data_IF_293262781319
#
_entry.id   IF_293262781319
#
_cell.length_a   1.000
_cell.length_b   1.000
_cell.length_c   1.000
_cell.angle_alpha   90.00
_cell.angle_beta   90.00
_cell.angle_gamma   90.00
#
_symmetry.space_group_name_H-M   'P 1'
#
loop_
_entity.id
_entity.type
_entity.pdbx_description
1 polymer ?
#
# COMPACT_ATOMS: atom_id res chain seq x y z
N UNK A 1 2.68 -25.94 14.57
CA UNK A 1 3.40 -25.98 13.04
C UNK A 1 3.00 -24.81 12.24
N UNK A 2 1.64 -24.64 12.27
CA UNK A 2 1.24 -23.74 11.07
C UNK A 2 1.55 -22.11 11.37
N UNK A 3 1.72 -21.13 12.93
CA UNK A 3 2.15 -20.52 13.36
C UNK A 3 3.53 -20.29 12.15
N UNK A 4 4.66 -20.90 12.65
CA UNK A 4 5.71 -20.66 12.16
C UNK A 4 5.62 -21.07 10.59
N UNK A 5 4.77 -21.54 9.82
CA UNK A 5 4.56 -21.42 8.01
C UNK A 5 3.93 -19.81 8.08
N UNK A 6 3.14 -19.55 8.39
CA UNK A 6 2.70 -18.16 8.08
C UNK A 6 3.70 -16.84 8.57
N UNK A 7 4.23 -17.33 9.47
CA UNK A 7 5.57 -15.90 10.06
C UNK A 7 6.43 -16.30 8.77
N UNK A 8 6.79 -17.31 8.42
CA UNK A 8 7.84 -17.61 7.23
C UNK A 8 7.24 -16.61 5.88
N UNK A 9 5.94 -17.22 5.21
CA UNK A 9 5.28 -16.13 4.27
C UNK A 9 5.21 -14.95 4.43
N UNK A 10 5.01 -14.37 5.66
CA UNK A 10 4.79 -13.00 6.18
C UNK A 10 6.37 -12.42 6.19
N UNK A 11 7.45 -12.94 6.48
CA UNK A 11 9.03 -12.64 6.30
C UNK A 11 9.29 -12.37 4.73
N UNK A 12 9.01 -13.45 3.93
CA UNK A 12 9.08 -13.86 2.58
C UNK A 12 7.94 -12.71 1.40
N UNK A 13 7.11 -12.19 2.31
CA UNK A 13 6.20 -11.14 1.51
C UNK A 13 6.72 -9.63 1.67
N UNK A 14 7.55 -9.73 3.07
CA UNK A 14 8.04 -8.01 3.22
C UNK A 14 9.14 -8.20 2.95
N UNK A 15 10.27 -9.37 2.06
CA UNK A 15 11.38 -9.27 1.25
C UNK A 15 10.83 -8.77 -0.14
N UNK A 16 10.11 -9.17 -0.31
CA UNK A 16 9.50 -8.86 -2.20
C UNK A 16 8.66 -7.44 -2.25
N UNK A 17 7.86 -6.90 -0.85
CA UNK A 17 7.87 -5.90 -1.11
C UNK A 17 8.97 -4.52 -0.56
N UNK A 18 10.05 -4.78 -0.24
CA UNK A 18 11.19 -3.83 0.13
C UNK A 18 11.36 -3.78 -1.44
N UNK A 19 12.00 -5.34 -2.04
CA UNK A 19 12.57 -4.99 -2.97
C UNK A 19 11.79 -4.27 -4.53
N UNK A 20 10.35 -4.36 -4.43
CA UNK A 20 9.36 -3.89 -4.94
C UNK A 20 10.00 -1.86 -5.19
N UNK A 21 10.14 -1.40 -3.62
CA UNK A 21 10.10 -0.53 -3.27
C UNK A 21 11.23 0.06 -3.72
N UNK A 22 12.27 -0.80 -3.48
CA UNK A 22 13.72 -0.22 -4.08
C UNK A 22 14.05 -0.27 -5.52
N UNK A 23 13.42 -1.29 -6.20
CA UNK A 23 13.40 -1.42 -7.70
C UNK A 23 11.99 -0.12 -8.15
N UNK A 24 11.16 0.31 -7.59
CA UNK A 24 10.20 1.64 -8.38
C UNK A 24 11.54 2.61 -7.98
N UNK A 25 12.05 3.48 -7.58
CA UNK A 25 12.40 4.30 -6.44
C UNK A 25 13.67 4.03 -7.37
N UNK A 26 14.64 3.06 -8.11
CA UNK A 26 15.77 3.18 -8.35
C UNK A 26 15.26 3.22 -10.44
N UNK A 27 14.10 2.88 -10.69
CA UNK A 27 14.04 3.03 -12.31
C UNK A 27 13.58 4.65 -12.92
N UNK A 28 13.21 4.92 -11.93
CA UNK A 28 12.19 6.16 -11.98
C UNK A 28 11.01 6.33 -12.79
N UNK A 29 10.65 4.76 -13.02
CA UNK A 29 9.33 4.52 -13.19
C UNK A 29 8.20 4.04 -12.25
N UNK A 30 8.81 4.94 -11.29
CA UNK A 30 7.96 4.97 -9.61
C UNK A 30 6.23 4.70 -9.83
N UNK A 31 5.78 5.38 -11.22
CA UNK A 31 4.39 5.42 -11.24
C UNK A 31 3.76 4.82 -13.15
N UNK A 32 2.98 4.05 -12.99
CA UNK A 32 2.50 3.72 -13.99
C UNK A 32 1.57 5.08 -14.61
N UNK A 33 0.87 5.70 -13.61
CA UNK A 33 -0.55 6.46 -13.46
C UNK A 33 0.39 7.75 -12.96
N UNK A 34 0.84 8.59 -12.98
CA UNK A 34 1.17 10.06 -12.48
C UNK A 34 -0.37 10.66 -12.56
N UNK A 35 -1.00 10.57 -11.59
CA UNK A 35 -2.10 11.30 -11.08
C UNK A 35 -2.79 11.43 -9.76
N UNK A 36 -2.86 12.80 -9.63
CA UNK A 36 -3.11 13.25 -7.84
C UNK A 36 -4.75 13.28 -7.82
N UNK A 37 -5.36 12.55 -8.99
CA UNK A 37 -6.92 12.26 -9.39
C UNK A 37 -7.40 11.20 -9.12
N UNK A 38 -7.78 10.48 -8.09
CA UNK A 38 -8.84 9.51 -8.13
C UNK A 38 -9.58 9.10 -8.88
N UNK A 39 -9.99 9.99 -9.83
CA UNK A 39 -11.15 9.48 -11.03
C UNK A 39 -10.19 9.80 -12.28
N UNK A 40 -8.59 9.42 -12.53
CA UNK A 40 -8.07 8.71 -12.82
C UNK A 40 -7.58 7.85 -13.10
N UNK A 41 -7.05 7.52 -11.51
CA UNK A 41 -6.50 6.43 -10.67
C UNK A 41 -7.20 4.70 -10.39
N UNK A 42 -8.27 5.18 -10.36
CA UNK A 42 -9.53 4.42 -10.48
C UNK A 42 -10.00 3.16 -11.17
N UNK A 43 -10.37 4.32 -12.70
CA UNK A 43 -10.46 3.33 -14.22
C UNK A 43 -9.35 3.10 -14.46
N UNK A 44 -8.04 3.72 -14.18
CA UNK A 44 -6.75 2.84 -14.62
C UNK A 44 -6.27 1.43 -14.18
N UNK A 45 -6.83 1.24 -13.16
CA UNK A 45 -6.95 -0.12 -12.13
C UNK A 45 -8.53 -0.62 -12.94
N UNK A 46 -9.10 -0.07 -12.78
CA UNK A 46 -10.27 -0.95 -13.95
C UNK A 46 -10.03 -1.85 -14.98
N UNK A 47 -9.18 -1.46 -15.56
CA UNK A 47 -8.65 -1.61 -16.90
C UNK A 47 -8.01 -2.66 -16.99
N UNK A 48 -6.93 -2.81 -15.81
CA UNK A 48 -5.66 -3.88 -15.45
C UNK A 48 -5.84 -4.98 -14.40
N UNK A 49 -6.74 -4.71 -13.59
CA UNK A 49 -7.00 -5.80 -12.20
C UNK A 49 -8.45 -5.84 -12.34
N UNK A 50 -9.05 -7.36 -11.81
CA UNK A 50 -10.07 -7.66 -11.46
C UNK A 50 -10.57 -7.14 -10.65
N UNK A 51 -10.00 -5.72 -9.56
CA UNK A 51 -10.83 -5.71 -8.42
C UNK A 51 -10.52 -4.00 -8.55
N UNK A 52 -11.09 -2.99 -8.20
CA UNK A 52 -10.38 -1.46 -8.01
C UNK A 52 -10.03 -1.16 -6.49
N UNK A 53 -8.73 -0.73 -6.15
CA UNK A 53 -8.53 -0.29 -4.76
C UNK A 53 -9.23 0.90 -4.68
N UNK A 54 -9.64 1.40 -3.26
CA UNK A 54 -10.27 1.90 -3.04
C UNK A 54 -8.91 3.71 -3.17
N UNK A 55 -8.68 4.54 -3.78
CA UNK A 55 -7.97 5.54 -3.66
C UNK A 55 -8.38 6.80 -3.03
N UNK A 56 -8.08 7.04 -1.97
CA UNK A 56 -8.50 8.20 -0.98
C UNK A 56 -7.11 9.46 -1.05
N UNK A 57 -8.17 10.67 -1.16
CA UNK A 57 -7.14 11.78 -0.81
C UNK A 57 -6.77 12.10 0.51
N UNK A 58 -5.69 12.13 0.61
CA UNK A 58 -4.99 12.51 1.87
C UNK A 58 -3.82 13.57 2.32
N UNK A 59 -4.31 14.16 0.96
CA UNK A 59 -3.67 15.41 1.03
C UNK A 59 -3.85 16.75 2.19
N UNK A 60 -4.85 17.06 2.84
CA UNK A 60 -5.49 17.42 3.70
C UNK A 60 -4.86 16.60 5.06
N UNK A 61 -4.27 15.98 4.79
CA UNK A 61 -3.15 14.98 6.13
C UNK A 61 -1.81 15.30 5.98
N UNK A 62 -1.43 15.79 4.53
CA UNK A 62 0.23 16.00 4.42
C UNK A 62 0.45 14.83 3.32
N UNK A 63 -0.30 13.79 2.84
CA UNK A 63 -0.27 12.89 2.20
C UNK A 63 -0.81 12.65 0.72
N UNK A 64 0.39 13.15 0.10
CA UNK A 64 -0.50 13.62 -1.11
C UNK A 64 -0.53 12.24 -2.05
N UNK A 65 -1.57 12.07 -2.72
CA UNK A 65 -1.40 10.90 -3.82
C UNK A 65 -0.66 11.43 -4.94
N UNK A 66 0.52 10.63 -5.50
CA UNK A 66 1.44 11.17 -6.51
C UNK A 66 0.58 9.95 -7.99
N UNK A 67 0.21 8.75 -7.58
CA UNK A 67 -0.64 8.41 -8.51
C UNK A 67 -0.48 6.61 -8.34
N UNK A 68 -0.32 5.75 -9.07
CA UNK A 68 -0.80 4.49 -8.81
C UNK A 68 0.15 3.73 -10.02
N UNK A 69 1.25 2.24 -9.25
CA UNK A 69 1.57 1.92 -10.30
C UNK A 69 0.85 0.09 -10.47
N UNK A 70 1.17 -0.96 -11.48
CA UNK A 70 0.63 -2.45 -11.24
C UNK A 70 2.01 -3.46 -10.66
N UNK A 71 2.04 -3.70 -9.77
CA UNK A 71 3.19 -4.76 -9.57
C UNK A 71 2.63 -6.25 -9.17
N UNK A 72 3.54 -7.09 -9.35
CA UNK A 72 3.19 -8.34 -8.90
C UNK A 72 4.28 -8.81 -7.63
N UNK A 73 3.32 -9.30 -6.66
CA UNK A 73 3.88 -9.49 -5.22
C UNK A 73 3.41 -11.26 -5.30
N UNK A 74 3.73 -12.14 -4.66
CA UNK A 74 4.05 -13.48 -4.50
C UNK A 74 3.31 -14.10 -5.64
N UNK A 75 3.54 -13.85 -6.69
CA UNK A 75 3.11 -14.23 -8.68
C UNK A 75 1.83 -13.86 -8.26
N UNK A 76 1.39 -12.45 -7.76
CA UNK A 76 -0.28 -11.92 -8.00
C UNK A 76 -0.36 -10.57 -8.44
N UNK A 77 -0.61 -10.20 -9.41
CA UNK A 77 -1.00 -8.64 -10.09
C UNK A 77 -1.77 -7.54 -8.57
N UNK A 78 -0.92 -7.05 -7.60
CA UNK A 78 -1.52 -5.85 -6.68
C UNK A 78 -1.31 -4.38 -7.47
N UNK A 79 -2.55 -3.91 -6.89
CA UNK A 79 -2.06 -2.49 -7.27
C UNK A 79 -1.27 -1.64 -6.01
N UNK A 80 -0.60 -0.82 -6.62
CA UNK A 80 0.62 0.13 -6.12
C UNK A 80 -0.55 1.37 -5.98
N UNK A 81 -0.43 1.92 -4.72
CA UNK A 81 -1.11 3.57 -4.85
C UNK A 81 0.63 4.34 -3.99
N UNK A 82 0.96 5.13 -4.53
CA UNK A 82 2.16 5.87 -4.29
C UNK A 82 1.56 7.00 -4.33
N UNK A 83 2.29 7.10 -2.44
CA UNK A 83 2.01 8.50 -1.67
C UNK A 83 3.15 9.33 -1.60
N UNK A 84 3.33 10.41 -1.38
CA UNK A 84 4.08 11.64 -0.43
C UNK A 84 4.14 12.29 0.69
N UNK A 85 4.65 11.67 1.19
CA UNK A 85 5.21 12.26 2.55
C UNK A 85 5.97 13.12 2.78
N UNK A 86 5.95 15.12 2.82
CA UNK A 86 7.40 15.59 2.65
C UNK A 86 8.10 14.79 1.19
N UNK A 87 9.36 14.24 1.83
CA UNK A 87 10.21 14.42 0.51
C UNK A 87 10.14 12.27 0.27
N UNK A 88 9.69 11.85 1.10
CA UNK A 88 9.70 10.57 1.78
C UNK A 88 8.33 10.02 0.78
N UNK A 89 8.41 8.79 0.31
CA UNK A 89 7.70 7.96 -0.90
C UNK A 89 6.83 6.87 -0.01
N UNK A 90 5.86 6.77 0.12
CA UNK A 90 5.37 5.57 0.78
C UNK A 90 4.45 5.14 -0.07
N UNK A 91 4.90 3.94 -0.70
CA UNK A 91 4.10 2.93 -1.58
C UNK A 91 3.46 1.66 -0.79
N UNK A 92 1.78 1.95 -1.10
CA UNK A 92 0.68 1.34 -0.86
C UNK A 92 0.41 0.46 -1.50
N UNK A 93 0.23 -1.14 -0.61
CA UNK A 93 -0.01 -2.45 -1.94
C UNK A 93 -1.23 -2.36 -1.03
N UNK A 94 -2.15 -2.55 -1.85
CA UNK A 94 -3.67 -2.77 -1.99
C UNK A 94 -4.28 -3.88 -2.69
N UNK A 95 -4.67 -5.52 -2.20
CA UNK A 95 -5.49 -6.60 -2.82
C UNK A 95 -6.48 -7.11 -1.79
N UNK A 96 -7.26 -7.29 -2.50
CA UNK A 96 -8.29 -8.30 -1.76
C UNK A 96 -8.06 -8.95 -0.40
N UNK A 97 -8.90 -8.92 0.60
CA UNK A 97 -8.65 -9.90 1.50
C UNK A 97 -8.51 -11.30 1.41
N UNK A 98 -7.41 -12.37 1.22
CA UNK A 98 -8.06 -13.42 0.82
C UNK A 98 -8.75 -13.90 2.36
N UNK A 99 -8.39 -15.24 2.05
CA UNK A 99 -9.46 -16.47 3.06
C UNK A 99 -8.52 -16.13 4.65
N UNK A 100 -7.41 -15.85 4.37
CA UNK A 100 -6.45 -15.39 5.81
C UNK A 100 -6.37 -14.01 5.40
N UNK A 101 -7.06 -13.10 6.54
CA UNK A 101 -6.78 -12.31 7.59
C UNK A 101 -5.67 -12.24 7.93
N UNK A 102 -4.54 -11.75 7.60
CA UNK A 102 -3.71 -11.52 8.19
C UNK A 102 -3.82 -10.37 9.27
N UNK A 103 -3.25 -11.07 10.66
CA UNK A 103 -3.13 -10.20 11.91
C UNK A 103 -2.38 -8.63 11.47
N UNK A 104 -2.57 -7.57 12.24
CA UNK A 104 -1.87 -6.38 12.02
C UNK A 104 -0.65 -6.44 12.30
N UNK A 105 0.29 -5.83 11.19
CA UNK A 105 1.86 -6.43 11.46
C UNK A 105 2.45 -5.42 10.85
N UNK A 106 3.43 -4.58 12.22
CA UNK A 106 4.01 -3.69 11.51
C UNK A 106 5.61 -4.22 12.23
N UNK A 107 6.96 -3.75 11.00
CA UNK A 107 8.27 -3.74 10.97
C UNK A 107 9.21 -3.13 10.85
N UNK A 108 9.98 -3.06 10.89
CA UNK A 108 11.46 -2.51 10.21
C UNK A 108 12.45 -3.42 9.32
N UNK A 109 12.62 -3.25 8.14
CA UNK A 109 13.31 -4.41 7.61
C UNK A 109 14.02 -3.96 6.35
N UNK A 110 15.56 -3.80 6.20
CA UNK A 110 16.22 -3.10 5.40
C UNK A 110 16.77 -1.37 5.44
N UNK A 111 16.23 -1.22 6.57
CA UNK A 111 16.17 0.37 6.82
C UNK A 111 14.73 1.17 6.33
N UNK A 112 13.99 -0.07 5.99
CA UNK A 112 12.09 0.07 5.35
C UNK A 112 11.10 0.08 6.49
N UNK A 113 10.26 0.95 7.00
CA UNK A 113 9.21 0.63 7.85
C UNK A 113 8.22 -0.11 6.93
N UNK A 114 7.46 -1.39 7.51
CA UNK A 114 5.98 -1.48 6.91
C UNK A 114 4.96 -1.98 7.64
N UNK A 115 3.78 -1.72 7.18
CA UNK A 115 2.85 -1.32 8.26
C UNK A 115 1.44 -2.68 7.65
N UNK A 116 1.67 -3.55 8.04
CA UNK A 116 -0.19 -3.89 7.21
C UNK A 116 -1.03 -3.96 8.06
N UNK A 117 -2.27 -3.79 7.18
CA UNK A 117 -3.81 -3.97 7.92
C UNK A 117 -5.13 -4.77 7.02
N UNK A 118 -5.91 -4.50 7.71
CA UNK A 118 -7.54 -4.64 6.97
C UNK A 118 -8.17 -3.71 6.90
N UNK A 119 -8.82 -3.30 5.96
CA UNK A 119 -9.82 -2.30 5.70
C UNK A 119 -10.49 -2.14 4.54
N UNK A 120 -11.73 -2.26 4.78
CA UNK A 120 -12.72 -2.00 3.62
C UNK A 120 -12.90 -3.49 2.90
N UNK A 121 -12.71 -4.66 3.29
CA UNK A 121 -12.53 -5.68 2.52
C UNK A 121 -10.93 -6.00 2.11
N UNK A 122 -10.30 -5.16 1.71
CA UNK A 122 -8.83 -4.96 1.05
C UNK A 122 -7.60 -5.19 2.17
N UNK A 123 -6.58 -6.01 2.08
CA UNK A 123 -5.11 -6.09 2.31
C UNK A 123 -4.57 -5.12 2.03
N UNK A 124 -4.03 -4.15 3.40
CA UNK A 124 -3.26 -3.12 2.97
C UNK A 124 -1.94 -3.14 3.29
N UNK A 125 -0.51 -2.90 3.03
CA UNK A 125 0.69 -3.08 2.88
C UNK A 125 1.25 -1.62 2.79
N UNK A 126 1.85 -0.88 3.61
CA UNK A 126 2.29 0.18 3.44
C UNK A 126 3.91 0.06 3.37
N UNK A 127 4.86 0.41 2.56
CA UNK A 127 6.74 0.49 2.66
C UNK A 127 6.87 2.04 2.21
N UNK A 128 8.01 2.50 3.53
CA UNK A 128 8.08 4.12 3.26
C UNK A 128 9.73 3.98 3.65
N UNK A 129 10.42 4.43 3.60
CA UNK A 129 11.90 5.26 3.64
C UNK A 129 11.97 5.93 4.40
N UNK A 130 10.45 6.24 5.30
CA UNK A 130 10.35 7.17 6.31
C UNK A 130 10.04 6.71 7.74
N UNK A 131 10.12 7.44 8.96
CA UNK A 131 10.19 6.94 10.09
C UNK A 131 8.58 5.89 10.77
N UNK A 132 8.74 4.44 11.44
CA UNK A 132 7.68 4.04 11.44
C UNK A 132 6.16 5.14 11.81
N UNK A 133 6.25 6.16 12.64
CA UNK A 133 5.10 7.15 13.30
C UNK A 133 5.00 7.85 11.65
N UNK A 134 5.59 7.82 10.74
CA UNK A 134 4.77 8.52 9.35
C UNK A 134 3.88 7.29 9.51
N UNK A 135 3.94 6.75 8.71
CA UNK A 135 3.00 4.86 8.97
C UNK A 135 2.00 4.88 9.46
N UNK A 136 2.12 5.39 11.05
CA UNK A 136 1.09 5.21 12.14
C UNK A 136 0.11 6.36 11.60
N UNK A 137 0.80 7.83 11.28
CA UNK A 137 -0.25 8.84 11.16
C UNK A 137 -0.74 8.28 9.66
N UNK A 138 -0.39 7.90 8.88
CA UNK A 138 -0.92 7.52 7.45
C UNK A 138 -1.94 6.73 7.54
N UNK A 139 -1.80 5.73 8.34
CA UNK A 139 -3.04 4.43 8.44
C UNK A 139 -3.82 5.65 9.13
N UNK A 140 -4.04 6.47 10.33
CA UNK A 140 -5.16 6.91 10.90
C UNK A 140 -5.88 7.85 10.01
N UNK A 141 -4.93 8.60 8.94
CA UNK A 141 -5.49 9.35 8.10
C UNK A 141 -6.39 8.59 7.13
N UNK A 142 -5.70 7.85 6.45
CA UNK A 142 -6.54 6.34 6.01
C UNK A 142 -8.08 5.81 6.58
N UNK A 143 -7.70 5.26 7.79
CA UNK A 143 -8.77 4.86 7.99
C UNK A 143 -10.00 5.93 8.87
N UNK A 144 -9.63 7.03 8.94
CA UNK A 144 -10.70 8.28 8.80
C UNK A 144 -11.27 8.35 7.59
N UNK A 145 -10.89 8.62 6.76
CA UNK A 145 -11.64 8.43 5.59
C UNK A 145 -12.20 7.26 5.01
N UNK A 146 -11.49 6.41 4.72
CA UNK A 146 -12.29 5.18 4.75
C UNK A 146 -13.50 4.71 5.66
N UNK A 147 -13.65 5.41 7.07
CA UNK A 147 -14.92 5.64 8.03
C UNK A 147 -16.04 6.45 7.05
N UNK A 148 -15.53 7.86 7.20
CA UNK A 148 -16.11 8.80 6.47
C UNK A 148 -16.91 8.47 5.16
N UNK A 149 -16.56 7.42 4.45
CA UNK A 149 -17.11 7.25 2.91
C UNK A 149 -18.27 6.31 3.26
N UNK A 150 -18.42 5.92 4.39
CA UNK A 150 -19.52 4.79 4.55
C UNK A 150 -20.91 5.34 4.43
N UNK A 151 -21.07 6.89 5.53
CA UNK A 151 -22.28 7.10 5.82
C UNK A 151 -22.72 8.55 4.60
N UNK A 152 -22.52 7.81 3.15
CA UNK A 152 -23.41 8.27 2.37
C UNK A 152 -24.38 7.80 1.92
#
# INVERSE_FOLDING_TARGET
MALSAHRADTDRTVDELVASHVRAGLSARDVDVISTDRHTVKPWFNGRLDYAPPVEDLAASGFALVGGRLDYVGRRRVAVLVYRYRQHVIDVYVRPAGDGRGAPYATVSQGYALDRWNAAGMTWWAVTDAEPSALAAFRTALDARLAGTRVE
#
